data_IF_576006569342
#
_entry.id   IF_576006569342
#
_cell.length_a   1.000
_cell.length_b   1.000
_cell.length_c   1.000
_cell.angle_alpha   90.00
_cell.angle_beta   90.00
_cell.angle_gamma   90.00
#
_symmetry.space_group_name_H-M   'P 1'
#
loop_
_entity.id
_entity.type
_entity.pdbx_description
1 polymer ?
#
# COMPACT_ATOMS: atom_id res chain seq x y z
N UNK A 1 23.87 22.08 -11.71
CA UNK A 1 23.91 20.71 -11.51
C UNK A 1 22.75 19.96 -11.84
N UNK A 2 22.79 19.08 -12.38
CA UNK A 2 21.81 17.86 -12.50
C UNK A 2 21.18 17.23 -11.64
N UNK A 3 20.07 17.44 -10.91
CA UNK A 3 19.90 16.36 -10.01
C UNK A 3 20.38 15.20 -10.18
N UNK A 4 21.03 14.77 -9.05
CA UNK A 4 21.76 13.01 -8.98
C UNK A 4 20.42 11.83 -8.57
N UNK A 5 19.86 11.40 -9.39
CA UNK A 5 18.67 10.86 -9.02
C UNK A 5 19.73 9.17 -8.24
N UNK A 6 19.50 9.30 -6.99
CA UNK A 6 20.04 8.06 -6.04
C UNK A 6 18.65 7.59 -6.38
N UNK A 7 18.52 6.58 -6.89
CA UNK A 7 17.86 5.68 -7.02
C UNK A 7 17.65 4.81 -5.59
N UNK A 8 18.34 4.93 -4.75
CA UNK A 8 18.88 4.26 -3.01
C UNK A 8 18.08 4.76 -2.32
N UNK A 9 17.48 6.14 -2.34
CA UNK A 9 16.94 6.70 -1.06
C UNK A 9 15.22 7.14 -2.13
N UNK A 10 14.37 6.95 -1.37
CA UNK A 10 13.11 7.11 -1.40
C UNK A 10 13.09 8.59 -1.52
N UNK A 11 12.84 9.14 -2.31
CA UNK A 11 12.71 10.73 -3.21
C UNK A 11 11.52 11.24 -2.19
N UNK A 12 11.66 12.71 -1.13
CA UNK A 12 10.72 13.64 -0.66
C UNK A 12 9.74 13.75 -1.09
N UNK A 13 9.41 13.47 -2.28
CA UNK A 13 8.55 13.70 -3.19
C UNK A 13 7.35 12.23 -3.35
N UNK A 14 8.26 11.16 -3.19
CA UNK A 14 7.90 10.10 -3.59
C UNK A 14 6.62 9.12 -2.25
N UNK A 15 5.49 9.15 -1.94
CA UNK A 15 4.65 8.94 -0.91
C UNK A 15 5.54 7.73 -0.64
N UNK A 16 5.11 7.43 0.78
CA UNK A 16 6.08 6.14 1.48
C UNK A 16 5.09 5.03 0.90
N UNK A 17 4.34 4.98 0.21
CA UNK A 17 3.12 3.76 -0.18
C UNK A 17 2.15 4.61 -1.33
N UNK A 18 1.75 3.57 -1.84
CA UNK A 18 0.32 3.65 -2.75
C UNK A 18 -0.84 2.52 -2.26
N UNK A 19 -2.03 2.91 -2.36
CA UNK A 19 -3.19 2.23 -2.41
C UNK A 19 -4.07 2.34 -3.42
N UNK A 20 -4.52 0.90 -4.08
CA UNK A 20 -5.76 0.78 -4.76
C UNK A 20 -6.51 -0.55 -4.21
N UNK A 21 -8.21 -0.36 -4.96
CA UNK A 21 -9.11 -0.57 -4.14
C UNK A 21 -9.67 -1.30 -5.51
N UNK A 22 -10.96 -2.39 -5.38
CA UNK A 22 -11.32 -2.64 -6.56
C UNK A 22 -12.84 -3.54 -5.84
N UNK A 23 -14.17 -3.55 -6.60
CA UNK A 23 -15.18 -4.70 -5.94
C UNK A 23 -15.15 -5.79 -6.95
N UNK A 24 -15.44 -6.83 -5.95
CA UNK A 24 -15.50 -8.35 -6.26
C UNK A 24 -16.92 -8.53 -5.55
N UNK A 25 -17.39 -9.36 -6.05
CA UNK A 25 -18.81 -9.58 -5.62
C UNK A 25 -18.88 -10.58 -4.00
N UNK A 26 -17.44 -10.64 -3.64
CA UNK A 26 -17.91 -11.23 -2.53
C UNK A 26 -17.17 -9.99 -1.43
N UNK A 27 -16.47 -9.31 -1.99
CA UNK A 27 -16.53 -7.65 -1.67
C UNK A 27 -15.07 -6.56 -1.60
N UNK A 28 -14.94 -5.67 -1.38
CA UNK A 28 -13.98 -4.66 -1.96
C UNK A 28 -12.55 -4.93 -1.43
N UNK A 29 -11.57 -5.40 -2.37
CA UNK A 29 -10.33 -5.78 -2.04
C UNK A 29 -9.28 -4.56 -1.96
N UNK A 30 -8.36 -4.44 -1.22
CA UNK A 30 -7.27 -3.19 -1.08
C UNK A 30 -6.08 -3.89 -1.28
N UNK A 31 -5.57 -3.39 -2.10
CA UNK A 31 -3.89 -3.64 -2.53
C UNK A 31 -2.99 -2.26 -2.15
N UNK A 32 -1.93 -3.07 -1.23
CA UNK A 32 -0.70 -1.69 -1.20
C UNK A 32 0.52 -2.17 -1.61
N UNK A 33 1.03 -0.77 -1.81
CA UNK A 33 2.44 -0.99 -2.71
C UNK A 33 3.46 -0.43 -2.00
N UNK A 34 4.52 -0.40 -1.31
CA UNK A 34 5.89 -0.27 -1.29
C UNK A 34 7.15 0.70 -1.89
N UNK A 35 7.61 1.47 -2.12
CA UNK A 35 8.80 1.64 -3.14
C UNK A 35 10.16 2.01 -1.74
N UNK A 36 10.47 1.02 -1.36
CA UNK A 36 11.68 1.06 -0.46
C UNK A 36 11.65 0.13 0.76
N UNK A 37 11.45 1.06 1.93
CA UNK A 37 11.42 0.69 3.51
C UNK A 37 10.13 0.77 4.27
N UNK A 38 8.85 0.76 3.22
CA UNK A 38 7.87 1.20 4.69
C UNK A 38 6.99 -0.04 4.03
N UNK A 39 6.83 -0.28 5.44
CA UNK A 39 6.24 -1.97 5.44
C UNK A 39 4.86 -1.90 5.37
N UNK A 40 4.43 -2.13 4.17
CA UNK A 40 2.55 -2.20 3.70
C UNK A 40 1.72 -3.46 4.47
N UNK A 41 2.96 -4.18 5.08
CA UNK A 41 2.18 -5.35 5.84
C UNK A 41 1.53 -5.05 7.19
N UNK A 42 2.50 -4.32 7.60
CA UNK A 42 1.40 -3.90 9.37
C UNK A 42 0.46 -3.56 8.90
N UNK A 43 0.53 -2.31 7.65
CA UNK A 43 -1.21 -1.45 7.28
C UNK A 43 -2.43 -3.11 7.39
N UNK A 44 -1.50 -3.24 6.30
CA UNK A 44 -3.09 -4.50 5.80
C UNK A 44 -3.61 -5.42 7.47
N UNK A 45 -2.23 -5.90 8.50
CA UNK A 45 -2.61 -6.89 9.61
C UNK A 45 -3.99 -6.06 9.82
N UNK A 46 -3.91 -4.25 10.11
CA UNK A 46 -4.52 -3.94 11.46
C UNK A 46 -6.01 -4.26 10.85
N UNK A 47 -6.35 -4.27 9.65
CA UNK A 47 -7.41 -4.55 9.00
C UNK A 47 -7.96 -5.54 8.11
N UNK A 48 -6.82 -7.03 9.02
CA UNK A 48 -7.26 -8.46 8.80
C UNK A 48 -6.78 -8.81 7.84
N UNK A 49 -5.86 -8.28 7.07
CA UNK A 49 -5.30 -8.66 6.02
C UNK A 49 -3.97 -8.89 6.12
N UNK A 50 -3.05 -8.86 4.98
CA UNK A 50 -1.73 -9.88 5.27
C UNK A 50 -0.78 -9.47 3.61
N UNK A 51 0.69 -9.93 3.78
CA UNK A 51 1.46 -9.83 2.82
C UNK A 51 2.91 -9.64 3.36
N UNK A 52 3.90 -9.20 2.16
CA UNK A 52 5.29 -8.75 2.25
C UNK A 52 4.99 -7.21 2.56
N UNK A 53 6.33 -7.26 3.15
CA UNK A 53 6.79 -5.50 3.16
C UNK A 53 6.28 -4.75 2.05
N UNK A 54 6.81 -4.80 1.13
CA UNK A 54 6.29 -4.09 0.17
C UNK A 54 5.01 -4.32 -0.52
N UNK A 55 4.46 -5.41 -0.37
CA UNK A 55 3.04 -5.98 -1.06
C UNK A 55 2.21 -6.38 -0.37
N UNK A 56 0.70 -5.60 -0.02
CA UNK A 56 -0.07 -6.20 1.29
C UNK A 56 -1.59 -5.66 0.64
N UNK A 57 -2.33 -7.18 1.30
CA UNK A 57 -3.87 -6.15 1.14
C UNK A 57 -4.91 -6.93 1.62
N UNK A 58 -5.90 -6.47 1.64
CA UNK A 58 -6.56 -6.51 2.79
C UNK A 58 -8.37 -6.53 2.32
N UNK A 59 -9.42 -7.34 2.96
CA UNK A 59 -10.95 -6.93 2.44
C UNK A 59 -11.75 -6.31 3.26
N UNK A 60 -12.98 -5.70 3.00
CA UNK A 60 -13.61 -5.18 3.85
C UNK A 60 -14.82 -5.36 3.07
N UNK A 61 -16.05 -5.09 3.24
CA UNK A 61 -17.19 -4.85 2.82
C UNK A 61 -17.78 -4.23 1.50
N UNK A 62 -18.03 -4.39 0.38
CA UNK A 62 -18.93 -3.22 -0.23
C UNK A 62 -18.99 -1.72 0.35
N UNK A 63 -18.31 -0.69 0.15
CA UNK A 63 -18.75 0.62 0.18
C UNK A 63 -18.17 1.22 1.98
N UNK A 64 -17.32 -0.03 2.34
CA UNK A 64 -16.44 0.63 3.05
C UNK A 64 -15.36 1.62 2.68
N UNK A 65 -15.80 3.06 3.53
CA UNK A 65 -14.93 4.35 3.21
C UNK A 65 -13.93 4.56 4.32
N UNK A 66 -13.45 3.73 5.62
CA UNK A 66 -12.41 3.91 6.72
C UNK A 66 -13.50 3.29 7.99
N UNK A 67 -12.54 3.63 9.63
CA UNK A 67 -12.87 4.42 10.66
C UNK A 67 -12.08 5.48 10.75
#
# INVERSE_FOLDING_TARGET
>A
EPMEIDYGRQSPWTPPFAGCYWDTPEGRVFSLRSAGDFDVSAIAKQYGGGGHKSAAGFRKEIGWEGE
#
